data_IF_714610572284
#
_entry.id   IF_714610572284
#
_cell.length_a   1.000
_cell.length_b   1.000
_cell.length_c   1.000
_cell.angle_alpha   90.00
_cell.angle_beta   90.00
_cell.angle_gamma   90.00
#
_symmetry.space_group_name_H-M   'P 1'
#
loop_
_entity.id
_entity.type
_entity.pdbx_description
1 polymer ?
#
# COMPACT_ATOMS: atom_id res chain seq x y z
N UNK A 1 -69.66 48.08 46.15
CA UNK A 1 -68.95 48.65 46.92
C UNK A 1 -67.58 47.90 46.84
N UNK A 2 -66.51 48.32 45.91
CA UNK A 2 -64.97 48.08 45.69
C UNK A 2 -64.59 46.28 46.08
N UNK A 3 -63.90 45.57 45.41
CA UNK A 3 -62.91 45.49 45.04
C UNK A 3 -62.47 44.84 43.69
N UNK A 4 -61.71 44.72 42.57
CA UNK A 4 -61.18 44.22 41.84
C UNK A 4 -59.71 43.27 42.14
N UNK A 5 -59.45 42.47 41.84
CA UNK A 5 -58.29 41.70 41.47
C UNK A 5 -58.57 40.50 40.88
N UNK A 6 -57.58 39.90 40.00
CA UNK A 6 -56.84 39.99 39.25
C UNK A 6 -56.67 39.86 37.66
N UNK A 7 -55.44 40.40 36.58
CA UNK A 7 -55.14 39.77 35.79
C UNK A 7 -55.08 38.65 34.80
N UNK A 8 -55.21 38.70 33.66
CA UNK A 8 -54.86 37.34 32.66
C UNK A 8 -53.69 36.72 32.91
N UNK A 9 -53.41 35.44 32.62
CA UNK A 9 -52.13 35.33 32.00
C UNK A 9 -52.59 34.27 30.50
N UNK A 10 -52.58 33.98 29.84
CA UNK A 10 -52.05 32.99 28.51
C UNK A 10 -50.78 32.74 28.57
N UNK A 11 -49.90 31.90 27.98
CA UNK A 11 -49.19 31.02 27.35
C UNK A 11 -48.86 29.43 27.63
N UNK A 12 -49.26 28.94 26.49
CA UNK A 12 -48.25 28.46 25.42
C UNK A 12 -47.50 27.29 26.55
N UNK A 13 -48.05 26.22 25.37
CA UNK A 13 -47.11 24.52 25.63
C UNK A 13 -45.91 24.73 25.25
N UNK A 14 -44.50 24.57 25.85
CA UNK A 14 -43.15 24.30 25.42
C UNK A 14 -42.82 23.26 24.67
N UNK A 15 -42.85 23.26 23.96
CA UNK A 15 -41.97 22.28 22.63
C UNK A 15 -41.03 21.40 23.07
N UNK A 16 -41.12 20.14 23.41
CA UNK A 16 -40.40 19.06 23.56
C UNK A 16 -39.02 19.00 22.71
N UNK A 17 -37.84 19.94 23.79
CA UNK A 17 -36.67 19.71 23.50
C UNK A 17 -36.03 17.98 23.54
N UNK A 18 -36.53 17.44 22.20
CA UNK A 18 -34.97 16.14 22.06
C UNK A 18 -34.19 16.85 22.49
N UNK A 19 -32.81 16.63 23.02
CA UNK A 19 -31.24 16.77 23.28
C UNK A 19 -31.06 15.56 21.89
N UNK A 20 -30.58 15.38 21.03
CA UNK A 20 -30.22 14.74 19.79
C UNK A 20 -29.09 14.39 20.20
N UNK A 21 -28.35 13.94 20.68
CA UNK A 21 -26.90 13.80 21.45
C UNK A 21 -26.40 13.35 19.99
N UNK A 22 -25.82 14.21 18.99
CA UNK A 22 -24.88 14.34 17.91
C UNK A 22 -23.05 14.00 18.93
N UNK A 23 -23.47 12.76 19.09
CA UNK A 23 -21.85 11.96 19.15
C UNK A 23 -20.95 12.15 17.51
N UNK A 24 -20.74 12.81 17.25
CA UNK A 24 -19.78 13.18 16.37
C UNK A 24 -18.73 12.64 16.87
N UNK A 25 -18.45 11.34 17.04
CA UNK A 25 -16.72 10.67 17.23
C UNK A 25 -16.01 11.07 15.92
N UNK A 26 -15.26 12.03 16.48
CA UNK A 26 -14.41 12.64 15.52
C UNK A 26 -12.76 11.34 16.47
N UNK A 27 -12.48 10.88 14.97
CA UNK A 27 -12.11 10.21 14.88
C UNK A 27 -10.52 10.60 15.25
N UNK A 28 -9.98 10.54 16.58
CA UNK A 28 -8.73 10.99 17.20
C UNK A 28 -7.77 10.65 16.17
N UNK A 29 -6.68 11.08 15.84
CA UNK A 29 -5.71 10.58 14.82
C UNK A 29 -4.76 9.56 15.51
N UNK A 30 -5.53 8.23 14.96
CA UNK A 30 -4.43 7.08 15.88
C UNK A 30 -2.52 7.59 15.94
N UNK A 31 -1.53 7.69 16.53
CA UNK A 31 -0.12 7.54 16.64
C UNK A 31 0.43 6.32 15.36
N UNK A 32 0.28 7.02 14.35
CA UNK A 32 0.89 5.65 13.40
C UNK A 32 1.02 6.01 11.79
N UNK A 33 -0.44 7.00 11.46
CA UNK A 33 -0.94 7.00 9.83
C UNK A 33 -0.81 8.49 9.96
N UNK A 34 0.44 9.52 8.87
CA UNK A 34 0.86 10.54 8.80
C UNK A 34 -0.53 11.36 7.75
N UNK A 35 -1.37 12.16 8.30
CA UNK A 35 -2.59 12.29 7.71
C UNK A 35 -2.50 12.52 6.00
N UNK A 36 -3.31 12.32 5.37
CA UNK A 36 -2.96 12.07 3.75
C UNK A 36 -2.55 13.54 3.37
N UNK A 37 -2.40 14.92 4.01
CA UNK A 37 -2.66 16.05 3.67
C UNK A 37 -0.90 16.12 3.46
N UNK A 38 0.04 14.97 4.07
CA UNK A 38 1.52 14.96 4.42
C UNK A 38 1.83 14.85 3.29
N UNK A 39 1.37 13.78 2.34
CA UNK A 39 2.16 13.12 1.20
C UNK A 39 2.04 13.77 -0.21
N UNK A 40 3.14 13.47 -1.09
CA UNK A 40 3.29 14.48 -2.56
C UNK A 40 1.77 13.42 -3.05
N UNK A 41 1.13 14.14 -4.03
CA UNK A 41 0.27 13.99 -4.81
C UNK A 41 1.03 12.70 -5.55
N UNK A 42 0.29 11.40 -6.29
CA UNK A 42 0.72 10.42 -6.41
C UNK A 42 0.24 11.04 -8.26
N UNK A 43 1.28 10.96 -9.43
CA UNK A 43 1.15 11.38 -10.49
C UNK A 43 0.73 10.09 -11.70
N UNK A 44 -0.25 10.70 -12.58
CA UNK A 44 -1.17 9.50 -13.17
C UNK A 44 -0.07 9.48 -14.14
N UNK A 45 0.33 7.91 -15.14
CA UNK A 45 0.84 8.06 -15.88
C UNK A 45 -0.36 7.73 -17.08
N UNK A 46 -0.39 8.59 -17.65
CA UNK A 46 -1.34 9.03 -19.25
C UNK A 46 -1.56 7.91 -20.19
N UNK A 47 0.35 7.08 -20.76
CA UNK A 47 0.85 6.55 -21.37
C UNK A 47 0.88 4.84 -21.21
N UNK A 48 0.48 4.73 -20.13
CA UNK A 48 0.89 3.30 -18.88
C UNK A 48 2.23 3.21 -18.70
N UNK A 49 2.30 2.27 -17.42
CA UNK A 49 3.83 1.88 -17.00
C UNK A 49 3.60 0.74 -16.47
N UNK A 50 4.42 -0.60 -17.22
CA UNK A 50 4.38 -1.47 -17.26
C UNK A 50 5.57 -2.64 -16.64
N UNK A 51 5.96 -3.61 -16.09
CA UNK A 51 7.25 -4.02 -15.88
C UNK A 51 6.69 -5.14 -16.26
N UNK A 52 5.66 -5.77 -15.21
CA UNK A 52 5.05 -7.32 -16.00
C UNK A 52 3.91 -7.83 -16.75
N UNK A 53 3.18 -6.71 -16.64
CA UNK A 53 1.73 -7.01 -17.71
C UNK A 53 0.87 -5.50 -17.46
N UNK A 54 1.20 -5.13 -19.43
CA UNK A 54 0.22 -4.42 -19.18
C UNK A 54 -1.22 -4.31 -19.24
N UNK A 55 -1.83 -5.67 -18.70
CA UNK A 55 -3.17 -5.58 -18.19
C UNK A 55 -3.34 -5.51 -16.49
N UNK A 56 -2.49 -5.32 -16.10
CA UNK A 56 -2.13 -4.91 -14.45
C UNK A 56 -2.31 -3.66 -14.27
N UNK A 57 -2.16 -2.87 -15.13
CA UNK A 57 -1.99 -0.66 -15.08
C UNK A 57 -3.67 -0.32 -14.58
N UNK A 58 -3.46 -0.04 -13.39
CA UNK A 58 -4.60 0.38 -12.74
C UNK A 58 -5.56 1.80 -13.63
N UNK A 59 -6.56 1.51 -13.69
CA UNK A 59 -7.50 2.44 -14.39
C UNK A 59 -7.52 3.52 -13.95
N UNK A 60 -7.57 3.72 -12.61
CA UNK A 60 -8.16 4.70 -11.77
C UNK A 60 -7.04 4.66 -10.36
N UNK A 61 -6.81 5.86 -9.67
CA UNK A 61 -6.28 6.46 -8.60
C UNK A 61 -6.66 4.44 -7.88
N UNK A 62 -5.84 3.79 -7.57
CA UNK A 62 -6.17 2.60 -6.91
C UNK A 62 -5.79 2.20 -5.24
N UNK A 63 -6.66 1.64 -4.18
CA UNK A 63 -5.89 1.97 -2.86
C UNK A 63 -6.27 0.34 -2.62
N UNK A 64 -5.21 -0.08 -2.42
CA UNK A 64 -4.92 -1.63 -2.03
C UNK A 64 -4.52 -1.91 -0.55
N UNK A 65 -4.41 -2.85 0.23
CA UNK A 65 -4.23 -3.34 1.22
C UNK A 65 -3.26 -4.63 1.05
N UNK A 66 -2.08 -4.42 1.69
CA UNK A 66 -1.08 -5.89 1.74
C UNK A 66 -1.53 -6.47 3.40
N UNK A 67 -2.30 -7.78 2.82
CA UNK A 67 -2.29 -8.20 4.31
C UNK A 67 -1.21 -8.70 4.78
N UNK A 68 -0.65 -9.01 6.08
CA UNK A 68 0.71 -9.67 7.06
C UNK A 68 -0.08 -10.43 7.88
N UNK A 69 0.33 -11.71 7.49
CA UNK A 69 0.23 -12.78 8.87
C UNK A 69 1.17 -12.99 9.50
N UNK A 70 1.41 -13.57 10.32
CA UNK A 70 2.10 -14.76 11.30
C UNK A 70 2.46 -16.02 10.72
N UNK A 71 3.99 -16.27 10.27
CA UNK A 71 3.88 -17.50 9.61
C UNK A 71 5.46 -18.07 9.92
N UNK A 72 5.29 -19.48 10.19
CA UNK A 72 7.08 -20.06 10.92
C UNK A 72 7.89 -18.28 11.29
N UNK A 73 7.68 -18.34 12.77
CA UNK A 73 7.93 -17.15 13.50
C UNK A 73 8.38 -16.06 12.49
N UNK A 74 7.84 -15.25 12.01
CA UNK A 74 7.79 -14.20 10.80
C UNK A 74 6.63 -13.35 10.31
N UNK A 75 6.61 -12.34 10.02
CA UNK A 75 5.70 -11.53 9.20
C UNK A 75 6.05 -11.94 7.78
N UNK A 76 4.55 -12.24 7.26
CA UNK A 76 4.92 -12.38 5.68
C UNK A 76 3.86 -12.06 5.35
N UNK A 77 3.69 -10.93 4.25
CA UNK A 77 2.77 -10.72 3.16
C UNK A 77 1.94 -11.59 2.60
N UNK A 78 0.63 -11.90 2.84
CA UNK A 78 -0.02 -12.88 2.59
C UNK A 78 -1.38 -12.86 1.45
N UNK A 79 -1.17 -11.83 0.87
CA UNK A 79 -2.01 -11.80 0.15
C UNK A 79 -2.30 -9.44 -0.05
N UNK A 80 -2.60 -9.37 -1.22
CA UNK A 80 -2.84 -8.10 -1.66
C UNK A 80 -4.68 -7.83 -1.89
N UNK A 81 -5.22 -7.09 -1.26
CA UNK A 81 -6.76 -6.73 -0.88
C UNK A 81 -6.80 -5.35 -1.63
N UNK A 82 -8.34 -5.14 -2.42
CA UNK A 82 -9.40 -4.03 -2.46
C UNK A 82 -9.05 -3.45 -1.20
N UNK A 83 -8.94 -2.50 -0.82
CA UNK A 83 -9.20 -1.45 0.48
C UNK A 83 -10.68 -1.25 0.54
N UNK A 84 -11.55 -0.70 0.05
CA UNK A 84 -12.83 -0.77 -0.21
C UNK A 84 -13.46 -1.61 -0.02
N UNK A 85 -13.59 -2.95 -0.34
CA UNK A 85 -14.27 -3.91 -0.61
C UNK A 85 -13.77 -5.07 0.15
N UNK A 86 -12.44 -5.09 0.65
CA UNK A 86 -11.93 -5.98 1.28
C UNK A 86 -11.37 -7.43 0.25
N UNK A 87 -11.85 -7.18 -0.89
CA UNK A 87 -11.77 -8.48 -2.00
C UNK A 87 -10.55 -9.00 -2.04
N UNK A 88 -10.07 -10.17 -1.74
CA UNK A 88 -8.90 -10.73 -2.16
C UNK A 88 -8.29 -10.02 -3.54
N UNK A 89 -7.36 -9.75 -4.38
CA UNK A 89 -7.23 -9.72 -5.53
C UNK A 89 -5.76 -10.91 -5.86
N UNK A 90 -4.85 -10.82 -5.31
CA UNK A 90 -4.21 -11.63 -5.49
C UNK A 90 -3.70 -12.21 -3.73
N UNK A 91 -2.94 -13.26 -4.15
CA UNK A 91 -2.51 -14.44 -2.62
C UNK A 91 -0.97 -14.21 -3.36
N UNK A 92 -0.71 -14.16 -2.18
CA UNK A 92 1.06 -14.46 -1.85
C UNK A 92 1.48 -15.66 -1.33
N UNK A 93 2.30 -16.58 -2.14
CA UNK A 93 2.01 -17.82 -2.20
C UNK A 93 3.44 -18.29 -1.82
N UNK A 94 4.10 -18.82 -0.88
CA UNK A 94 5.46 -18.99 -0.47
C UNK A 94 5.83 -20.50 -0.80
N UNK A 95 6.58 -20.67 -1.86
CA UNK A 95 7.47 -21.86 -2.16
C UNK A 95 8.03 -22.58 -0.78
N UNK A 96 7.20 -23.66 -0.59
CA UNK A 96 7.82 -24.66 0.35
C UNK A 96 9.53 -24.99 0.04
N UNK A 97 9.90 -24.79 1.05
CA UNK A 97 11.19 -25.32 1.21
C UNK A 97 12.41 -24.71 0.32
N UNK A 98 11.70 -23.56 -0.49
CA UNK A 98 12.99 -22.52 -1.22
C UNK A 98 13.58 -22.22 -0.39
N UNK A 99 15.29 -22.25 -0.78
CA UNK A 99 16.17 -21.54 -0.29
C UNK A 99 16.52 -19.93 -0.67
N UNK A 100 15.73 -19.59 -1.39
CA UNK A 100 15.52 -17.96 -1.93
C UNK A 100 14.33 -17.60 -1.83
N UNK A 101 13.82 -18.36 -0.37
CA UNK A 101 12.40 -17.61 0.11
C UNK A 101 11.47 -16.98 -1.44
N UNK A 102 11.13 -17.86 -2.29
CA UNK A 102 10.20 -18.13 -3.43
C UNK A 102 8.91 -17.50 -3.56
N UNK A 103 8.35 -16.38 -3.78
CA UNK A 103 7.21 -16.44 -3.80
C UNK A 103 6.13 -16.12 -5.04
N UNK A 104 5.49 -17.28 -4.97
CA UNK A 104 4.46 -16.78 -6.28
C UNK A 104 3.19 -15.76 -5.63
N UNK A 105 2.80 -14.62 -6.44
CA UNK A 105 2.19 -13.96 -6.62
C UNK A 105 0.46 -14.70 -7.47
N UNK A 106 -0.37 -14.99 -6.56
CA UNK A 106 -1.15 -15.13 -7.64
C UNK A 106 -2.82 -14.84 -7.96
N UNK A 107 -3.40 -14.83 -8.78
CA UNK A 107 -4.47 -14.09 -9.25
C UNK A 107 -5.72 -14.87 -8.78
N UNK A 108 -7.13 -14.55 -8.56
CA UNK A 108 -8.14 -15.30 -8.19
C UNK A 108 -8.30 -16.21 -8.82
N UNK A 109 -7.90 -16.67 -9.67
CA UNK A 109 -8.30 -18.05 -10.45
C UNK A 109 -6.99 -19.01 -9.97
N UNK A 110 -6.30 -18.80 -9.19
CA UNK A 110 -5.21 -19.35 -8.74
C UNK A 110 -4.02 -19.53 -9.69
N UNK A 111 -3.77 -18.57 -10.50
CA UNK A 111 -3.21 -18.89 -11.74
C UNK A 111 -1.84 -17.99 -11.01
N UNK A 112 -0.28 -18.10 -11.00
CA UNK A 112 1.07 -17.52 -11.18
C UNK A 112 1.13 -16.01 -12.00
N UNK A 113 0.96 -15.43 -10.96
CA UNK A 113 0.55 -13.86 -12.63
C UNK A 113 2.27 -13.03 -12.44
N UNK A 114 3.03 -13.59 -11.60
CA UNK A 114 4.54 -12.92 -10.96
C UNK A 114 5.04 -13.96 -9.82
N UNK A 115 6.51 -13.98 -9.72
CA UNK A 115 7.65 -14.62 -9.25
C UNK A 115 8.69 -14.13 -8.55
N UNK A 116 8.07 -14.05 -7.41
CA UNK A 116 9.47 -13.28 -6.53
C UNK A 116 10.54 -14.06 -5.88
N UNK A 117 12.11 -13.98 -6.28
CA UNK A 117 12.96 -14.52 -5.68
C UNK A 117 14.48 -13.98 -4.82
N UNK A 118 14.06 -14.01 -3.84
CA UNK A 118 15.27 -13.37 -3.10
C UNK A 118 16.28 -14.18 -3.57
N UNK A 119 17.73 -13.36 -3.83
CA UNK A 119 19.04 -14.46 -4.59
C UNK A 119 20.17 -13.74 -4.02
N UNK A 120 20.34 -13.00 -3.04
CA UNK A 120 21.28 -12.72 -2.21
C UNK A 120 21.05 -11.85 -0.87
N UNK A 121 21.63 -12.21 0.35
CA UNK A 121 21.69 -10.91 1.54
C UNK A 121 23.06 -11.04 1.67
N UNK A 122 23.31 -9.31 1.84
CA UNK A 122 24.98 -8.89 1.50
C UNK A 122 24.81 -7.95 2.98
N UNK A 123 24.98 -8.06 4.32
CA UNK A 123 24.74 -7.58 5.34
C UNK A 123 23.74 -6.26 5.63
N UNK A 124 23.39 -5.70 4.43
CA UNK A 124 22.86 -4.53 4.92
C UNK A 124 22.03 -4.51 3.11
N UNK A 125 21.78 -4.98 2.54
CA UNK A 125 21.48 -5.42 0.80
C UNK A 125 21.16 -6.51 0.38
N UNK A 126 19.94 -6.50 -0.17
CA UNK A 126 18.97 -7.79 -0.51
C UNK A 126 19.03 -7.46 -2.20
N UNK A 127 19.16 -8.53 -2.93
CA UNK A 127 18.62 -8.46 -4.36
C UNK A 127 17.60 -9.23 -4.43
N UNK A 128 16.78 -9.01 -5.32
CA UNK A 128 15.27 -9.00 -5.73
C UNK A 128 15.16 -9.87 -7.53
N UNK A 129 14.57 -10.65 -7.71
CA UNK A 129 14.40 -11.05 -9.41
C UNK A 129 13.09 -11.28 -9.29
N UNK A 130 12.14 -10.49 -10.07
CA UNK A 130 11.19 -11.11 -10.56
C UNK A 130 11.02 -11.93 -12.07
N UNK A 131 10.25 -12.33 -12.05
CA UNK A 131 9.91 -13.64 -12.92
C UNK A 131 8.43 -13.83 -13.37
N UNK A 132 8.26 -14.06 -15.11
CA UNK A 132 7.11 -13.94 -15.50
C UNK A 132 6.09 -14.85 -14.67
N UNK A 133 4.60 -14.90 -14.49
CA UNK A 133 3.93 -15.99 -14.47
C UNK A 133 4.40 -17.24 -14.03
N UNK A 134 5.12 -18.06 -14.52
CA UNK A 134 5.69 -19.41 -14.38
C UNK A 134 7.24 -19.81 -14.12
N UNK A 135 7.86 -20.29 -12.95
CA UNK A 135 9.00 -20.41 -12.33
C UNK A 135 10.29 -21.03 -13.55
N UNK A 136 9.63 -21.94 -14.71
CA UNK A 136 10.32 -22.14 -15.48
C UNK A 136 11.25 -21.31 -16.73
N UNK A 137 10.74 -20.03 -16.50
CA UNK A 137 11.81 -18.77 -16.98
C UNK A 137 13.07 -18.49 -16.69
N UNK A 138 14.27 -18.93 -17.10
CA UNK A 138 15.79 -18.67 -16.59
C UNK A 138 15.61 -17.22 -16.73
N UNK A 139 14.92 -16.24 -17.40
CA UNK A 139 15.38 -15.00 -17.10
C UNK A 139 14.42 -14.05 -16.56
N UNK A 140 15.00 -13.13 -15.53
CA UNK A 140 13.59 -12.38 -14.81
C UNK A 140 13.36 -10.82 -15.83
N UNK A 141 12.03 -10.73 -14.99
CA UNK A 141 11.56 -9.77 -15.87
C UNK A 141 12.40 -8.75 -16.08
N UNK A 142 12.35 -8.34 -14.35
CA UNK A 142 13.67 -7.65 -13.76
C UNK A 142 13.90 -7.79 -12.53
N UNK A 143 15.42 -6.97 -12.06
CA UNK A 143 15.63 -7.12 -10.79
C UNK A 143 16.08 -5.95 -9.90
N UNK A 144 15.89 -6.03 -8.58
CA UNK A 144 16.40 -4.27 -8.05
C UNK A 144 16.74 -4.98 -7.04
N UNK A 145 17.42 -4.29 -5.87
CA UNK A 145 17.68 -4.48 -4.66
C UNK A 145 16.88 -3.29 -3.69
N UNK A 146 17.01 -3.42 -2.48
CA UNK A 146 16.96 -3.02 -1.51
C UNK A 146 18.06 -2.71 -0.44
N UNK A 147 18.30 -1.45 -0.29
CA UNK A 147 19.14 -1.07 0.91
C UNK A 147 18.89 -0.29 1.62
N UNK A 148 18.77 -0.33 3.26
CA UNK A 148 18.50 0.51 4.16
C UNK A 148 17.36 1.24 3.66
N UNK A 149 16.20 0.16 3.47
CA UNK A 149 14.74 1.15 2.73
C UNK A 149 14.82 1.63 1.78
N UNK A 150 16.10 1.69 0.92
CA UNK A 150 16.27 2.18 0.01
C UNK A 150 16.14 1.06 -1.56
N UNK A 151 15.29 0.99 -2.05
CA UNK A 151 14.94 0.64 -3.39
C UNK A 151 15.59 1.23 -4.62
N UNK A 152 16.65 0.38 -5.08
CA UNK A 152 16.79 0.75 -6.88
C UNK A 152 16.14 -0.42 -7.44
N UNK A 153 15.69 0.00 -8.81
CA UNK A 153 15.53 -0.67 -9.65
C UNK A 153 15.59 -0.06 -10.81
N UNK A 154 15.85 -1.03 -12.17
CA UNK A 154 15.91 -0.44 -13.46
C UNK A 154 15.10 -1.86 -14.16
N UNK A 155 14.18 -1.26 -15.04
CA UNK A 155 13.15 -1.95 -16.17
C UNK A 155 13.00 -1.34 -17.60
N UNK A 156 12.81 -1.69 -18.31
CA UNK A 156 12.36 -1.71 -19.56
C UNK A 156 10.26 -1.76 -19.60
N UNK A 157 10.16 -0.49 -19.57
CA UNK A 157 8.84 -0.40 -19.56
C UNK A 157 8.09 -1.27 -21.05
N UNK A 158 7.06 -2.31 -20.63
CA UNK A 158 6.24 -3.04 -21.87
C UNK A 158 5.73 -2.35 -22.75
N UNK A 159 5.01 -0.76 -21.86
CA UNK A 159 3.98 -0.14 -23.03
C UNK A 159 4.99 0.49 -23.98
N UNK A 160 6.04 1.74 -23.33
CA UNK A 160 7.00 2.31 -24.52
C UNK A 160 8.39 1.74 -25.21
N UNK A 161 8.83 1.08 -24.54
CA UNK A 161 10.00 0.14 -25.04
C UNK A 161 11.43 1.23 -23.80
N UNK A 162 10.72 1.92 -23.30
CA UNK A 162 12.02 2.90 -22.40
C UNK A 162 12.25 2.14 -21.55
N UNK A 163 13.45 2.60 -20.91
CA UNK A 163 14.66 2.16 -19.66
C UNK A 163 14.17 2.79 -18.76
N UNK A 164 13.12 3.01 -17.47
CA UNK A 164 12.49 3.08 -16.62
C UNK A 164 13.44 3.16 -14.64
N UNK A 165 13.23 3.79 -14.15
CA UNK A 165 14.30 3.68 -13.07
C UNK A 165 12.86 3.74 -11.54
N UNK A 166 13.23 3.56 -10.35
CA UNK A 166 12.06 2.65 -9.86
C UNK A 166 12.85 2.95 -8.40
N UNK A 167 12.55 4.23 -7.70
CA UNK A 167 13.10 4.03 -6.32
C UNK A 167 12.22 4.61 -5.07
N UNK A 168 12.55 4.34 -3.93
CA UNK A 168 11.85 5.11 -2.67
C UNK A 168 12.36 6.38 -2.19
N UNK A 169 11.49 7.07 -1.79
CA UNK A 169 11.45 8.17 -1.02
C UNK A 169 10.37 8.16 -0.03
N UNK A 170 10.76 9.73 0.77
CA UNK A 170 9.90 10.08 1.73
C UNK A 170 10.29 9.06 3.00
N UNK A 171 9.49 9.50 3.77
CA UNK A 171 9.98 9.25 5.69
C UNK A 171 9.50 8.03 5.99
N UNK A 172 9.81 7.87 7.19
CA UNK A 172 9.81 5.95 7.80
C UNK A 172 9.09 5.59 8.47
N UNK A 173 7.45 6.48 8.20
CA UNK A 173 5.94 6.37 8.26
C UNK A 173 5.61 6.14 6.76
N UNK A 174 6.16 6.45 5.83
CA UNK A 174 5.19 6.57 4.63
C UNK A 174 6.51 6.35 2.90
N UNK A 175 6.59 5.53 2.64
CA UNK A 175 7.31 4.80 2.01
C UNK A 175 7.08 5.61 0.36
N UNK A 176 7.42 6.68 -0.36
CA UNK A 176 7.10 6.86 -1.49
C UNK A 176 7.57 6.07 -2.01
N UNK A 177 6.99 5.47 -3.30
CA UNK A 177 7.71 4.84 -5.02
C UNK A 177 7.71 6.24 -5.68
N UNK A 178 8.82 6.47 -6.59
CA UNK A 178 8.90 7.31 -7.36
C UNK A 178 9.25 6.59 -8.71
N UNK A 179 8.73 7.04 -9.68
CA UNK A 179 9.30 6.82 -11.21
C UNK A 179 10.12 7.48 -12.13
N UNK A 180 10.85 7.27 -12.71
CA UNK A 180 11.55 8.43 -13.98
C UNK A 180 11.73 7.62 -14.87
N UNK A 181 11.12 8.24 -16.36
CA UNK A 181 11.37 7.80 -17.36
C UNK A 181 12.54 7.77 -17.98
N UNK A 182 12.74 7.13 -18.99
CA UNK A 182 14.21 8.07 -19.58
C UNK A 182 15.33 7.77 -19.03
N UNK A 183 16.64 7.29 -20.15
CA UNK A 183 18.27 7.20 -19.15
C UNK A 183 18.93 8.35 -19.58
N UNK A 184 18.14 9.55 -20.10
CA UNK A 184 18.70 11.23 -19.34
C UNK A 184 18.43 11.80 -18.61
N UNK A 185 19.04 12.25 -17.82
CA UNK A 185 19.08 13.48 -16.95
C UNK A 185 18.49 14.67 -17.82
N UNK A 186 17.21 15.19 -17.82
CA UNK A 186 16.50 15.87 -16.18
C UNK A 186 14.99 15.32 -15.73
N UNK A 187 15.00 14.25 -16.79
CA UNK A 187 13.67 13.79 -16.35
C UNK A 187 13.16 13.45 -14.77
N UNK A 188 12.18 14.54 -13.99
CA UNK A 188 11.74 14.50 -12.89
C UNK A 188 11.14 13.56 -12.09
N UNK A 189 11.62 12.94 -10.96
CA UNK A 189 11.29 11.64 -10.18
C UNK A 189 9.59 12.05 -9.98
N UNK A 190 9.06 11.06 -10.34
CA UNK A 190 7.23 11.26 -10.49
C UNK A 190 6.90 10.21 -9.12
N UNK A 191 6.06 10.64 -8.06
CA UNK A 191 5.47 9.56 -7.43
C UNK A 191 4.66 8.64 -7.85
N UNK A 192 4.49 7.03 -7.54
CA UNK A 192 3.35 6.64 -8.59
C UNK A 192 2.55 5.84 -7.30
N UNK A 193 3.47 5.30 -5.97
CA UNK A 193 2.55 4.66 -5.07
C UNK A 193 3.43 4.99 -3.69
N UNK A 194 2.70 4.84 -2.85
CA UNK A 194 2.73 4.99 -1.29
C UNK A 194 2.79 4.07 -0.28
N UNK A 195 3.49 3.71 0.05
CA UNK A 195 3.16 2.71 1.20
C UNK A 195 2.94 2.89 2.59
N UNK A 196 2.17 2.60 3.53
CA UNK A 196 2.05 2.71 5.17
C UNK A 196 1.70 2.09 6.03
N UNK A 197 1.69 2.01 6.90
CA UNK A 197 0.64 1.53 7.84
C UNK A 197 -0.52 1.63 7.88
N UNK A 198 -1.24 -0.01 7.68
CA UNK A 198 -3.01 0.31 8.20
C UNK A 198 -3.53 0.92 8.93
N UNK A 199 -4.13 1.95 8.72
CA UNK A 199 -4.97 1.83 9.94
C UNK A 199 -5.35 1.47 10.97
N UNK A 200 -5.36 2.00 12.25
CA UNK A 200 -5.59 1.38 13.46
C UNK A 200 -7.02 0.94 13.74
N UNK A 201 -6.75 -0.33 13.83
CA UNK A 201 -8.43 -0.97 13.74
C UNK A 201 -8.67 -1.83 12.69
N UNK A 202 -7.72 -2.14 11.83
CA UNK A 202 -7.54 -2.95 10.63
C UNK A 202 -6.72 -4.04 10.97
N UNK A 203 -6.65 -5.39 10.25
CA UNK A 203 -5.81 -6.44 10.46
C UNK A 203 -4.23 -5.91 10.05
N UNK A 204 -3.46 -6.56 10.58
CA UNK A 204 -2.04 -6.22 10.49
C UNK A 204 -1.50 -6.08 8.66
N UNK A 205 -0.90 -4.78 8.59
CA UNK A 205 -0.50 -5.05 7.21
C UNK A 205 0.04 -3.33 6.48
N UNK A 206 -0.32 -3.22 5.84
CA UNK A 206 0.13 -1.96 4.79
C UNK A 206 -1.11 -1.26 3.70
N UNK A 207 -1.33 -0.54 3.64
CA UNK A 207 -2.31 0.52 2.85
C UNK A 207 -1.05 0.66 1.82
N UNK A 208 -1.22 1.09 0.64
CA UNK A 208 -0.88 1.34 -0.65
C UNK A 208 -1.84 1.85 -1.49
N UNK A 209 -1.32 3.19 -1.62
CA UNK A 209 -1.77 3.65 -2.46
C UNK A 209 -1.18 3.86 -4.28
N UNK A 210 -1.64 3.78 -5.32
CA UNK A 210 -1.26 3.47 -6.81
C UNK A 210 -2.21 4.46 -7.52
N UNK A 211 -0.81 5.65 -8.31
CA UNK A 211 -1.31 6.10 -9.46
C UNK A 211 -1.86 5.11 -10.20
N UNK A 212 -3.01 5.89 -11.14
CA UNK A 212 -3.46 5.40 -12.28
C UNK A 212 -2.40 5.41 -13.69
N UNK A 213 -2.91 4.37 -14.48
CA UNK A 213 -1.80 3.79 -15.25
C UNK A 213 -0.64 3.31 -14.77
N UNK A 214 -0.49 2.67 -13.55
CA UNK A 214 0.71 1.94 -13.15
C UNK A 214 0.25 -0.16 -13.07
N UNK A 215 1.13 -0.52 -13.19
CA UNK A 215 0.91 -1.64 -13.00
C UNK A 215 1.30 -2.37 -11.80
N UNK A 216 -0.47 -2.72 -10.93
CA UNK A 216 -0.37 -2.75 -8.90
C UNK A 216 0.62 -3.98 -9.34
N UNK A 217 0.78 -4.97 -9.82
CA UNK A 217 1.66 -6.05 -9.10
C UNK A 217 3.02 -5.67 -9.58
N UNK A 218 3.63 -4.73 -10.74
CA UNK A 218 5.00 -4.38 -10.24
C UNK A 218 5.38 -3.76 -8.39
N UNK A 219 4.25 -2.55 -8.16
CA UNK A 219 4.39 -2.26 -6.90
C UNK A 219 3.80 -3.17 -6.08
N UNK A 220 3.27 -4.23 -6.35
CA UNK A 220 2.95 -5.05 -4.72
C UNK A 220 4.22 -6.50 -4.79
N UNK A 221 5.32 -6.64 -5.86
CA UNK A 221 6.19 -6.98 -5.61
C UNK A 221 7.31 -6.41 -5.19
N UNK A 222 7.11 -5.01 -5.23
CA UNK A 222 8.23 -4.23 -4.80
C UNK A 222 7.86 -3.88 -3.34
N UNK A 223 6.45 -3.88 -2.69
CA UNK A 223 6.22 -3.58 -1.29
C UNK A 223 6.48 -4.80 -0.66
N UNK A 224 6.75 -5.94 -0.97
CA UNK A 224 6.36 -7.66 -0.55
C UNK A 224 8.28 -7.65 -0.29
N UNK A 225 8.96 -6.74 -1.37
CA UNK A 225 10.67 -6.55 -0.93
C UNK A 225 10.81 -5.72 -0.24
N UNK A 226 10.30 -4.85 0.04
CA UNK A 226 10.84 -3.84 0.96
C UNK A 226 10.34 -4.46 2.62
N UNK A 227 8.90 -4.46 2.65
CA UNK A 227 9.08 -5.38 3.82
C UNK A 227 9.20 -6.59 4.38
N UNK A 228 10.24 -7.49 3.45
CA UNK A 228 11.30 -8.46 3.59
C UNK A 228 12.77 -8.07 3.96
N UNK A 229 12.78 -6.79 3.53
CA UNK A 229 13.82 -5.90 3.99
C UNK A 229 14.32 -5.27 5.22
N UNK A 230 12.92 -5.15 5.84
CA UNK A 230 12.93 -4.31 7.15
C UNK A 230 12.80 -5.56 8.26
N UNK A 231 13.45 -4.65 9.34
CA UNK A 231 14.03 -5.61 10.69
C UNK A 231 12.05 -5.69 11.64
N UNK A 232 11.78 -7.15 12.00
CA UNK A 232 10.22 -7.31 12.46
C UNK A 232 9.63 -6.40 13.47
N UNK A 233 10.54 -5.88 14.14
CA UNK A 233 10.74 -4.87 14.96
C UNK A 233 10.26 -3.36 14.92
N UNK A 234 10.32 -3.16 13.64
CA UNK A 234 9.89 -1.79 13.05
C UNK A 234 8.52 -1.63 12.52
N UNK A 235 7.60 -2.48 12.49
CA UNK A 235 6.33 -2.61 12.42
C UNK A 235 5.53 -2.92 13.38
N UNK A 236 5.59 -3.02 14.71
CA UNK A 236 4.92 -2.78 15.39
C UNK A 236 3.84 -1.77 15.38
N UNK A 237 2.70 -1.77 15.64
CA UNK A 237 1.53 -0.77 15.97
C UNK A 237 2.28 -0.45 17.41
N UNK A 238 2.22 0.73 17.92
CA UNK A 238 2.62 1.21 18.95
C UNK A 238 1.72 1.07 19.78
N UNK A 239 1.54 -0.18 20.78
CA UNK A 239 0.19 -0.52 21.69
C UNK A 239 -0.32 -1.99 21.02
N UNK A 240 0.98 -2.83 20.95
CA UNK A 240 0.50 -4.17 21.56
C UNK A 240 1.23 -4.62 22.66
N UNK A 241 1.51 -4.49 23.31
CA UNK A 241 2.01 -4.77 24.87
C UNK A 241 0.72 -6.17 25.42
N UNK A 242 1.56 -7.65 24.99
CA UNK A 242 0.93 -8.50 25.25
C UNK A 242 1.41 -8.52 26.80
#
# INVERSE_FOLDING_TARGET
MIRRHSASKSSATPPSKRSISYSVAFPLPGPGTPPAAKRRPLQTQHLGVAAVDAGYCCHEPTQLRLNVEWRLDRHVVAGALENATGQLLFEVREKPLSLHRQRALLDVTEVAVATIRMSAFRRRKISFSAYPRAETSKKPLFKFTVARSQLEMTFSDIMTGETCRLGTGGGQSDIEIWLQRGASEPTARQPIAHMYPAPAGTPLGYSLDIAEGVDAVMVILVCIAVHDSEPDHTWRAPNTLF
#
